data_IF_622648694414
#
_entry.id   IF_622648694414
#
_cell.length_a   1.000
_cell.length_b   1.000
_cell.length_c   1.000
_cell.angle_alpha   90.00
_cell.angle_beta   90.00
_cell.angle_gamma   90.00
#
_symmetry.space_group_name_H-M   'P 1'
#
loop_
_entity.id
_entity.type
_entity.pdbx_description
1 polymer ?
#
# COMPACT_ATOMS: atom_id res chain seq x y z
N UNK A 1 -18.66 14.61 21.02
CA UNK A 1 -18.98 15.38 21.76
C UNK A 1 -17.87 16.10 22.67
N UNK A 2 -17.56 17.24 23.11
CA UNK A 2 -16.53 17.93 23.76
C UNK A 2 -17.36 17.71 25.38
N UNK A 3 -16.19 17.50 26.65
CA UNK A 3 -16.09 17.27 27.63
C UNK A 3 -16.85 18.42 28.29
N UNK A 4 -18.14 18.35 28.94
CA UNK A 4 -18.90 19.37 29.76
C UNK A 4 -18.56 19.78 31.17
N UNK A 5 -18.42 20.88 31.71
CA UNK A 5 -17.75 21.35 33.12
C UNK A 5 -18.84 20.68 33.76
N UNK A 6 -18.47 19.94 34.86
CA UNK A 6 -19.48 19.61 35.68
C UNK A 6 -19.92 20.50 36.90
N UNK A 7 -21.12 21.00 37.02
CA UNK A 7 -21.52 21.54 38.49
C UNK A 7 -21.50 20.56 39.65
N UNK A 8 -21.47 20.63 40.52
CA UNK A 8 -21.64 20.27 41.76
C UNK A 8 -22.63 19.63 42.04
N UNK A 9 -23.08 18.26 42.66
CA UNK A 9 -24.51 18.07 42.51
C UNK A 9 -25.03 17.30 41.71
N UNK A 10 -24.51 17.67 40.02
CA UNK A 10 -25.35 16.82 38.49
C UNK A 10 -24.00 16.52 37.94
N UNK A 11 -25.02 14.95 37.81
CA UNK A 11 -23.91 13.94 36.56
C UNK A 11 -24.31 14.48 35.15
N UNK A 12 -23.46 14.20 34.30
CA UNK A 12 -23.46 14.85 32.66
C UNK A 12 -24.31 13.70 32.02
N UNK A 13 -25.17 14.17 31.33
CA UNK A 13 -25.91 13.29 30.63
C UNK A 13 -25.08 12.56 30.08
N UNK A 14 -25.44 10.84 30.29
CA UNK A 14 -25.02 9.76 28.89
C UNK A 14 -25.09 9.92 27.77
N UNK A 15 -23.70 9.70 26.62
CA UNK A 15 -24.04 9.67 25.46
C UNK A 15 -23.71 8.46 24.69
N UNK A 16 -24.47 7.61 23.75
CA UNK A 16 -24.70 6.64 22.99
C UNK A 16 -23.63 6.53 22.50
N UNK A 17 -22.68 5.55 22.19
CA UNK A 17 -21.40 5.17 21.04
C UNK A 17 -22.01 4.86 20.21
N UNK A 18 -21.81 5.82 19.22
CA UNK A 18 -22.16 5.21 17.79
C UNK A 18 -21.39 4.50 17.01
N UNK A 19 -21.86 3.56 16.51
CA UNK A 19 -21.11 2.13 15.95
C UNK A 19 -21.68 2.38 14.21
N UNK A 20 -19.86 2.65 13.22
CA UNK A 20 -20.70 2.41 12.17
C UNK A 20 -19.72 1.26 11.52
N UNK A 21 -20.73 -0.02 11.28
CA UNK A 21 -20.46 -1.14 10.59
C UNK A 21 -20.07 -0.58 8.89
N UNK A 22 -18.67 -1.65 8.44
CA UNK A 22 -18.10 -1.20 7.39
C UNK A 22 -18.26 -2.78 6.65
N UNK A 23 -19.64 -2.83 5.67
CA UNK A 23 -19.81 -4.50 4.89
C UNK A 23 -18.86 -4.47 4.08
N UNK A 24 -18.12 -5.91 4.05
CA UNK A 24 -17.30 -6.14 2.52
C UNK A 24 -17.82 -6.84 2.01
N UNK A 25 -17.84 -7.15 0.70
CA UNK A 25 -18.10 -8.60 0.21
C UNK A 25 -16.45 -9.33 0.13
N UNK A 26 -16.42 -10.71 0.62
CA UNK A 26 -15.51 -11.35 0.03
C UNK A 26 -15.30 -11.90 -1.72
N UNK A 27 -13.66 -12.23 -2.05
CA UNK A 27 -14.06 -12.53 -3.69
C UNK A 27 -12.68 -13.33 -3.40
N UNK A 28 -13.01 -14.61 -3.87
CA UNK A 28 -12.42 -16.14 -4.23
C UNK A 28 -11.40 -15.67 -4.90
N UNK A 29 -10.22 -15.51 -5.18
CA UNK A 29 -8.90 -15.74 -6.25
C UNK A 29 -8.25 -16.93 -6.02
N UNK A 30 -7.69 -17.45 -7.28
CA UNK A 30 -7.46 -18.57 -7.56
C UNK A 30 -6.32 -18.52 -8.68
N UNK A 31 -5.72 -19.12 -8.74
CA UNK A 31 -4.55 -19.63 -10.21
C UNK A 31 -4.08 -20.70 -10.03
N UNK A 32 -4.08 -21.69 -11.59
CA UNK A 32 -4.25 -23.38 -11.25
C UNK A 32 -2.72 -23.15 -12.83
N UNK A 33 -1.64 -23.75 -12.24
CA UNK A 33 -0.85 -24.32 -13.43
C UNK A 33 -0.35 -25.69 -13.51
N UNK A 34 -0.16 -26.21 -14.73
CA UNK A 34 -0.30 -27.54 -14.69
C UNK A 34 0.97 -28.08 -15.49
N UNK A 35 2.04 -29.29 -14.51
CA UNK A 35 3.22 -29.69 -15.09
C UNK A 35 2.92 -31.10 -16.15
N UNK A 36 3.54 -30.86 -17.09
CA UNK A 36 3.65 -32.40 -17.67
C UNK A 36 4.23 -32.82 -17.01
N UNK A 37 4.56 -34.17 -16.99
CA UNK A 37 5.41 -35.84 -16.45
C UNK A 37 6.70 -35.47 -16.83
N UNK A 38 6.36 -35.15 -18.97
CA UNK A 38 7.61 -34.87 -19.48
C UNK A 38 8.79 -33.92 -19.20
N UNK A 39 7.97 -32.97 -18.34
CA UNK A 39 9.35 -31.82 -17.64
C UNK A 39 9.69 -32.07 -16.73
N UNK A 40 8.61 -32.96 -15.82
CA UNK A 40 9.22 -33.38 -14.11
C UNK A 40 10.45 -34.75 -14.70
N UNK A 41 10.11 -35.56 -15.79
CA UNK A 41 11.56 -36.29 -15.83
C UNK A 41 12.71 -35.72 -16.91
N UNK A 42 12.44 -34.63 -17.68
CA UNK A 42 13.78 -34.76 -18.87
C UNK A 42 14.48 -33.22 -17.98
N UNK A 43 13.56 -32.54 -16.95
CA UNK A 43 14.49 -31.17 -16.85
C UNK A 43 15.04 -31.61 -15.47
N UNK A 44 16.25 -31.21 -15.11
CA UNK A 44 17.34 -31.68 -14.16
C UNK A 44 16.78 -31.07 -13.08
N UNK A 45 16.53 -29.31 -13.24
CA UNK A 45 15.74 -28.47 -12.21
C UNK A 45 14.52 -29.10 -11.41
N UNK A 46 14.49 -28.54 -10.23
CA UNK A 46 13.02 -28.92 -9.46
C UNK A 46 12.28 -27.97 -9.61
N UNK A 47 11.58 -27.83 -10.36
CA UNK A 47 10.46 -27.62 -11.85
C UNK A 47 9.22 -27.35 -10.49
N UNK A 48 9.19 -27.95 -9.79
CA UNK A 48 7.49 -27.99 -8.89
C UNK A 48 7.69 -27.28 -7.81
N UNK A 49 9.21 -26.84 -7.19
CA UNK A 49 9.40 -25.73 -6.28
C UNK A 49 9.22 -24.72 -6.40
N UNK A 50 10.08 -24.20 -7.69
CA UNK A 50 10.06 -23.28 -9.07
C UNK A 50 8.63 -22.36 -8.88
N UNK A 51 7.70 -23.61 -9.57
CA UNK A 51 6.60 -23.18 -10.09
C UNK A 51 5.84 -23.11 -8.33
N UNK A 52 5.91 -23.96 -7.58
CA UNK A 52 5.57 -23.25 -6.15
C UNK A 52 6.01 -21.28 -5.53
N UNK A 53 6.85 -21.27 -6.13
CA UNK A 53 7.43 -20.07 -5.30
C UNK A 53 6.56 -19.03 -6.29
N UNK A 54 6.73 -19.44 -7.78
CA UNK A 54 6.45 -18.24 -8.65
C UNK A 54 4.74 -18.10 -8.57
N UNK A 55 3.92 -19.35 -8.22
CA UNK A 55 2.53 -19.14 -7.49
C UNK A 55 2.45 -18.31 -6.09
N UNK A 56 3.36 -18.23 -5.40
CA UNK A 56 3.33 -17.51 -4.27
C UNK A 56 3.70 -15.83 -4.21
N UNK A 57 4.29 -16.05 -5.25
CA UNK A 57 4.74 -14.57 -5.64
C UNK A 57 3.18 -13.84 -6.45
N UNK A 58 2.82 -15.21 -7.44
CA UNK A 58 1.50 -14.11 -7.99
C UNK A 58 0.01 -13.95 -7.24
N UNK A 59 0.05 -14.97 -6.16
CA UNK A 59 -0.44 -14.87 -4.85
C UNK A 59 -0.38 -13.20 -4.12
N UNK A 60 0.81 -13.12 -3.56
CA UNK A 60 1.10 -11.85 -3.40
C UNK A 60 0.68 -10.61 -3.98
N UNK A 61 1.24 -10.18 -5.15
CA UNK A 61 1.12 -9.19 -6.35
C UNK A 61 -0.37 -9.38 -6.27
N UNK A 62 -1.04 -10.41 -6.15
CA UNK A 62 -2.91 -10.36 -6.55
C UNK A 62 -3.53 -9.54 -5.36
N UNK A 63 -2.85 -9.79 -4.13
CA UNK A 63 -3.25 -9.34 -2.80
C UNK A 63 -2.91 -7.55 -2.64
N UNK A 64 -1.87 -7.55 -2.81
CA UNK A 64 -1.36 -6.06 -3.40
C UNK A 64 -1.78 -4.97 -4.25
N UNK A 65 -2.00 -5.72 -5.92
CA UNK A 65 -3.39 -5.20 -6.61
C UNK A 65 -4.46 -4.34 -6.05
N UNK A 66 -5.17 -5.91 -5.63
CA UNK A 66 -6.83 -5.79 -4.97
C UNK A 66 -7.02 -4.69 -3.62
N UNK A 67 -5.52 -4.89 -3.30
CA UNK A 67 -5.25 -3.36 -1.80
C UNK A 67 -5.02 -1.74 -2.97
N UNK A 68 -4.15 -2.18 -3.59
CA UNK A 68 -4.38 -0.70 -4.24
C UNK A 68 -5.28 -0.02 -5.29
N UNK A 69 -6.16 -1.01 -6.00
CA UNK A 69 -6.97 -1.02 -6.79
C UNK A 69 -8.13 -0.07 -5.47
N UNK A 70 -8.43 -0.68 -4.35
CA UNK A 70 -9.31 -0.45 -3.25
C UNK A 70 -8.83 0.95 -2.93
N UNK A 71 -7.57 1.64 -2.31
CA UNK A 71 -6.44 2.86 -2.35
C UNK A 71 -6.86 4.03 -3.27
N UNK A 72 -6.95 3.36 -4.53
CA UNK A 72 -6.89 4.07 -5.48
C UNK A 72 -8.02 5.13 -5.74
N UNK A 73 -9.02 4.19 -5.20
CA UNK A 73 -10.47 4.90 -5.40
C UNK A 73 -10.86 5.41 -4.33
N UNK A 74 -10.01 5.87 -3.30
CA UNK A 74 -10.60 6.48 -2.28
C UNK A 74 -10.42 8.29 -2.80
N UNK A 75 -12.13 8.89 -2.38
CA UNK A 75 -12.53 9.44 -3.09
C UNK A 75 -11.73 11.51 -2.86
N UNK A 76 -11.21 11.06 -1.75
CA UNK A 76 -9.97 12.86 -1.26
C UNK A 76 -9.18 12.58 -2.32
N UNK A 77 -8.93 12.70 -3.91
CA UNK A 77 -8.28 13.14 -4.62
C UNK A 77 -7.46 14.70 -4.69
N UNK A 78 -6.71 14.90 -4.65
CA UNK A 78 -5.89 16.05 -5.08
C UNK A 78 -5.10 16.36 -5.97
N UNK A 79 -5.51 16.96 -7.30
CA UNK A 79 -4.59 17.20 -8.68
C UNK A 79 -3.14 17.77 -8.14
N UNK A 80 -1.98 17.74 -8.62
CA UNK A 80 -0.67 18.52 -8.88
C UNK A 80 -1.01 19.63 -9.44
N UNK A 81 -0.96 20.50 -9.25
CA UNK A 81 -1.28 22.15 -10.31
C UNK A 81 -0.07 22.68 -10.13
N UNK A 82 0.58 22.80 -8.83
CA UNK A 82 2.24 23.64 -9.03
C UNK A 82 3.18 23.29 -9.73
N UNK A 83 3.53 22.50 -10.59
CA UNK A 83 4.39 22.01 -11.40
C UNK A 83 4.70 23.01 -12.59
N UNK A 84 5.80 22.88 -13.20
CA UNK A 84 6.11 23.58 -14.59
C UNK A 84 5.72 22.73 -15.85
N UNK A 85 5.29 21.56 -16.09
CA UNK A 85 5.59 20.49 -17.31
C UNK A 85 4.49 20.73 -17.79
N UNK A 86 3.82 21.84 -18.07
CA UNK A 86 2.33 22.52 -18.90
C UNK A 86 1.64 21.28 -19.20
N UNK A 87 1.10 20.51 -18.03
CA UNK A 87 -0.16 19.55 -18.31
C UNK A 87 -1.47 20.06 -17.45
N UNK A 88 -2.41 19.91 -17.66
CA UNK A 88 -3.77 20.21 -16.76
C UNK A 88 -3.30 19.50 -15.16
N UNK A 89 -2.70 18.06 -15.31
CA UNK A 89 -2.10 17.81 -13.89
C UNK A 89 -0.50 17.89 -14.35
N UNK A 90 0.21 18.50 -12.92
CA UNK A 90 1.54 18.25 -13.09
C UNK A 90 2.22 18.19 -12.56
N UNK A 91 3.90 17.56 -12.45
CA UNK A 91 4.05 16.93 -11.90
C UNK A 91 4.19 17.36 -10.18
N UNK A 92 4.89 16.18 -9.24
CA UNK A 92 4.37 16.16 -7.81
C UNK A 92 5.84 17.38 -7.34
N UNK A 93 4.89 18.08 -6.91
CA UNK A 93 5.91 19.48 -5.64
C UNK A 93 5.74 19.07 -4.26
N UNK A 94 6.70 20.17 -3.81
CA UNK A 94 6.28 20.48 -2.02
C UNK A 94 4.99 20.86 -1.79
N UNK A 95 4.73 21.54 -2.73
CA UNK A 95 3.45 22.10 -2.14
C UNK A 95 2.09 21.60 -2.39
N UNK A 96 1.99 20.50 -3.17
CA UNK A 96 1.69 19.24 -3.41
C UNK A 96 1.24 18.62 -1.96
N UNK A 97 2.41 18.09 -1.73
CA UNK A 97 3.05 17.35 -0.28
C UNK A 97 2.22 17.66 0.38
N UNK A 98 2.36 19.32 1.08
CA UNK A 98 2.32 19.71 1.84
C UNK A 98 0.65 19.95 2.31
N UNK A 99 0.01 20.00 1.07
CA UNK A 99 -1.75 19.68 0.89
C UNK A 99 -1.95 18.29 1.39
N UNK A 100 -1.12 17.74 0.94
CA UNK A 100 -1.53 16.80 1.66
C UNK A 100 -1.69 16.26 2.94
N UNK A 101 -0.61 16.45 3.61
CA UNK A 101 -0.22 16.35 5.00
C UNK A 101 -1.14 17.03 5.77
N UNK A 102 -1.78 18.69 5.32
CA UNK A 102 -2.61 19.19 6.21
C UNK A 102 -4.02 18.70 5.69
N UNK A 103 -4.02 17.86 4.58
CA UNK A 103 -5.45 17.49 5.07
C UNK A 103 -5.51 16.62 5.61
N UNK A 104 -4.61 15.25 5.89
CA UNK A 104 -3.97 14.31 7.25
C UNK A 104 -4.32 14.86 8.44
N UNK A 105 -3.83 16.06 8.64
CA UNK A 105 -3.38 16.60 9.99
C UNK A 105 -4.74 17.47 10.47
N UNK A 106 -5.46 18.71 9.16
CA UNK A 106 -7.09 18.64 9.60
C UNK A 106 -7.59 17.76 10.23
N UNK A 107 -7.20 16.46 9.54
CA UNK A 107 -8.66 15.58 10.01
C UNK A 107 -8.14 14.46 11.43
N UNK A 108 -7.07 15.07 12.07
CA UNK A 108 -6.42 14.58 13.60
C UNK A 108 -6.21 13.29 13.02
N UNK A 109 -5.54 12.61 11.97
CA UNK A 109 -4.92 11.49 11.23
C UNK A 109 -3.43 11.02 12.03
N UNK A 110 -3.29 9.72 12.67
CA UNK A 110 -2.62 9.32 13.34
C UNK A 110 -1.39 9.08 12.41
N UNK A 111 -0.02 9.24 12.92
CA UNK A 111 0.71 8.95 11.91
C UNK A 111 1.38 7.82 12.29
N UNK A 112 1.53 6.99 11.14
CA UNK A 112 1.55 5.58 11.27
C UNK A 112 3.54 4.94 11.48
N UNK A 113 4.25 5.84 11.70
CA UNK A 113 5.54 5.64 11.63
C UNK A 113 6.28 6.20 13.11
N UNK A 114 7.35 5.82 13.08
CA UNK A 114 7.34 6.36 14.91
C UNK A 114 9.18 7.14 14.24
N UNK A 115 9.08 8.26 15.67
CA UNK A 115 10.38 9.02 15.22
C UNK A 115 11.62 8.25 15.27
N UNK A 116 12.48 9.09 14.26
CA UNK A 116 13.93 8.21 13.70
C UNK A 116 14.98 9.44 14.49
N UNK A 117 15.50 8.99 15.52
CA UNK A 117 16.26 10.01 16.74
C UNK A 117 17.58 10.18 15.48
N UNK A 118 18.55 11.33 15.66
CA UNK A 118 19.30 11.43 15.28
C UNK A 118 20.68 10.95 15.65
N UNK A 119 21.32 10.40 14.81
CA UNK A 119 22.82 9.97 16.05
C UNK A 119 24.22 11.10 15.48
N UNK A 120 25.10 10.68 16.38
CA UNK A 120 26.39 11.61 16.64
C UNK A 120 27.14 10.99 15.06
N UNK A 121 26.45 10.70 14.29
CA UNK A 121 27.35 10.69 12.76
C UNK A 121 27.13 11.38 11.94
N UNK A 122 28.34 12.24 11.66
CA UNK A 122 28.10 13.61 10.47
C UNK A 122 27.03 12.90 9.62
N UNK A 123 26.01 13.84 9.11
CA UNK A 123 25.24 13.64 7.58
C UNK A 123 23.98 12.74 8.29
N UNK A 124 23.54 12.31 9.39
CA UNK A 124 22.65 11.83 9.45
C UNK A 124 21.33 13.24 10.30
N UNK A 125 20.38 13.00 9.90
CA UNK A 125 19.45 13.60 10.51
C UNK A 125 18.29 12.92 11.57
N UNK A 126 17.68 13.60 12.36
CA UNK A 126 16.18 12.82 12.63
C UNK A 126 15.51 13.11 11.51
N UNK A 127 14.38 11.71 11.51
CA UNK A 127 13.65 11.74 11.18
C UNK A 127 11.99 11.62 11.90
N UNK A 128 11.00 12.86 11.84
CA UNK A 128 9.68 12.78 12.34
C UNK A 128 9.00 11.22 12.05
N UNK A 129 8.02 11.29 13.05
CA UNK A 129 7.04 10.60 12.73
C UNK A 129 6.25 10.81 11.53
N UNK A 130 5.84 10.27 10.60
CA UNK A 130 5.23 10.23 9.44
C UNK A 130 4.17 9.59 9.03
N UNK A 131 3.56 9.86 7.98
CA UNK A 131 2.80 9.08 7.00
C UNK A 131 2.91 8.66 6.11
N UNK A 132 2.52 7.26 5.60
CA UNK A 132 3.08 6.81 4.45
C UNK A 132 2.48 7.31 3.01
N UNK A 133 3.36 7.55 2.33
CA UNK A 133 3.66 7.89 0.88
C UNK A 133 3.69 6.67 -0.26
N UNK A 134 2.86 5.97 -0.84
CA UNK A 134 3.07 5.06 -1.85
C UNK A 134 2.83 5.61 -3.17
N UNK A 135 4.31 5.52 -3.54
CA UNK A 135 4.58 6.55 -5.10
C UNK A 135 4.79 5.49 -6.46
N UNK A 136 4.33 5.64 -7.58
CA UNK A 136 4.87 5.16 -8.37
C UNK A 136 6.42 5.22 -8.85
N UNK A 137 7.24 3.77 -9.18
CA UNK A 137 8.78 3.83 -9.40
C UNK A 137 9.22 5.06 -10.11
N UNK A 138 8.41 5.01 -11.16
CA UNK A 138 8.33 6.22 -12.58
C UNK A 138 8.11 7.87 -11.62
N UNK A 139 7.52 8.11 -11.05
CA UNK A 139 7.51 9.08 -9.74
C UNK A 139 9.29 9.93 -9.29
N UNK A 140 9.55 8.32 -8.59
CA UNK A 140 10.54 8.67 -7.74
C UNK A 140 12.22 9.47 -7.99
N UNK A 141 12.25 9.35 -9.20
CA UNK A 141 13.06 10.74 -9.91
C UNK A 141 12.46 11.99 -9.60
N UNK A 142 11.44 12.54 -9.87
CA UNK A 142 11.21 13.80 -9.22
C UNK A 142 10.70 14.29 -8.02
N UNK A 143 10.31 12.92 -6.83
CA UNK A 143 10.29 12.81 -5.56
C UNK A 143 11.81 13.06 -4.89
N UNK A 144 12.94 12.76 -5.84
CA UNK A 144 14.65 13.04 -5.46
C UNK A 144 14.21 14.87 -5.46
N UNK A 145 14.27 15.13 -6.56
CA UNK A 145 14.78 16.33 -6.44
C UNK A 145 14.11 17.62 -5.55
N UNK A 146 12.95 17.22 -5.04
CA UNK A 146 12.34 17.91 -3.75
C UNK A 146 13.62 18.35 -3.20
N UNK A 147 13.10 19.80 -2.47
CA UNK A 147 14.46 20.75 -1.45
C UNK A 147 14.13 19.91 -0.46
N UNK A 148 13.13 19.44 0.22
CA UNK A 148 13.30 18.95 1.68
C UNK A 148 13.16 17.31 1.56
N UNK A 149 13.79 17.17 0.68
CA UNK A 149 13.96 15.49 0.63
C UNK A 149 15.11 14.34 0.88
N UNK A 150 14.53 13.75 2.56
CA UNK A 150 16.05 12.87 2.97
C UNK A 150 16.11 11.83 2.34
N UNK A 151 16.87 10.99 1.84
CA UNK A 151 17.40 9.46 1.85
C UNK A 151 17.60 8.83 2.90
N UNK A 152 16.76 8.16 2.60
CA UNK A 152 16.91 6.69 3.92
C UNK A 152 18.68 6.41 4.13
N UNK A 153 19.69 6.42 3.43
CA UNK A 153 20.99 6.59 4.17
C UNK A 153 21.36 7.88 4.83
N UNK A 154 20.51 8.85 4.82
CA UNK A 154 20.71 9.81 5.61
C UNK A 154 20.12 10.32 7.39
N UNK A 155 19.04 8.95 7.53
CA UNK A 155 18.34 8.53 8.84
C UNK A 155 19.49 7.89 9.75
N UNK A 156 19.28 8.50 11.49
CA UNK A 156 20.12 8.19 12.24
C UNK A 156 20.22 6.76 12.36
N UNK A 157 19.19 6.12 12.35
CA UNK A 157 18.81 4.38 12.52
C UNK A 157 18.19 3.70 10.95
N UNK A 158 19.00 2.96 10.90
CA UNK A 158 18.36 1.86 9.79
C UNK A 158 17.26 0.76 10.22
N UNK A 159 16.83 1.17 12.00
CA UNK A 159 16.06 -0.44 12.56
C UNK A 159 14.69 -0.30 12.11
N UNK A 160 14.00 1.56 12.16
CA UNK A 160 12.73 1.68 11.78
C UNK A 160 12.30 1.97 10.09
N UNK A 161 13.38 1.62 9.18
CA UNK A 161 13.59 1.92 7.78
C UNK A 161 12.28 0.78 7.17
N UNK A 162 11.21 1.29 6.56
CA UNK A 162 10.28 0.00 5.48
C UNK A 162 11.01 -0.43 4.91
N UNK A 163 10.83 -1.66 4.39
CA UNK A 163 10.64 -2.36 2.99
C UNK A 163 10.62 -1.70 1.86
N UNK A 164 11.21 -1.34 0.55
CA UNK A 164 11.40 -0.78 0.02
C UNK A 164 10.78 1.28 -0.16
N UNK A 165 11.16 1.46 1.22
CA UNK A 165 11.74 2.74 1.70
C UNK A 165 12.55 3.39 0.96
N UNK A 166 12.63 4.80 0.40
CA UNK A 166 13.49 4.90 0.06
C UNK A 166 14.08 6.52 0.32
N UNK A 167 13.00 6.89 1.04
CA UNK A 167 13.06 8.05 1.43
C UNK A 167 12.03 8.61 2.15
N UNK A 168 12.36 9.95 2.96
CA UNK A 168 10.72 11.14 3.85
C UNK A 168 11.17 12.42 2.63
N UNK A 169 10.06 13.20 2.44
CA UNK A 169 9.85 14.20 2.30
C UNK A 169 8.82 15.00 3.18
N UNK A 170 9.34 16.16 4.01
CA UNK A 170 8.22 16.51 4.81
C UNK A 170 7.90 15.46 6.12
N UNK A 171 6.84 15.47 5.98
CA UNK A 171 6.02 14.35 7.32
C UNK A 171 5.34 13.00 6.26
N UNK A 172 5.99 12.95 5.10
CA UNK A 172 5.75 11.70 4.81
C UNK A 172 6.55 10.81 4.23
N UNK A 173 6.84 9.67 4.57
CA UNK A 173 7.76 8.54 4.04
C UNK A 173 7.49 7.64 3.40
N UNK A 174 8.01 7.72 2.05
CA UNK A 174 7.99 6.97 0.35
C UNK A 174 8.57 6.04 0.72
N UNK A 175 7.23 5.08 -0.39
CA UNK A 175 7.48 3.89 -0.57
C UNK A 175 7.65 3.61 -1.87
N UNK A 176 7.97 2.57 -2.70
CA UNK A 176 7.81 3.22 -4.50
C UNK A 176 7.48 1.45 -4.60
N UNK A 177 6.34 1.47 -5.44
CA UNK A 177 6.08 0.15 -6.18
C UNK A 177 5.59 0.99 -7.48
N UNK A 178 5.77 -0.52 -8.49
CA UNK A 178 6.33 -0.69 -10.06
C UNK A 178 3.73 -0.87 -9.97
N UNK A 179 3.53 -1.53 -9.08
CA UNK A 179 2.01 -1.60 -9.01
C UNK A 179 0.86 -0.60 -8.88
N UNK A 180 1.64 0.77 -8.35
CA UNK A 180 0.48 1.67 -8.54
C UNK A 180 -0.36 2.11 -9.54
N UNK A 181 -1.33 2.47 -8.92
CA UNK A 181 -1.89 2.77 -10.29
C UNK A 181 -1.79 3.77 -11.16
N UNK A 182 -1.85 3.86 -12.95
CA UNK A 182 -1.68 4.91 -13.63
C UNK A 182 -2.47 4.86 -14.55
N UNK A 183 -3.19 5.63 -15.14
CA UNK A 183 -4.05 6.24 -16.44
C UNK A 183 -3.06 5.67 -17.67
N UNK A 184 -3.85 4.90 -18.32
CA UNK A 184 -3.00 4.56 -19.74
C UNK A 184 -3.17 5.61 -20.64
N UNK A 185 -2.42 7.14 -20.84
CA UNK A 185 -2.87 7.56 -21.68
C UNK A 185 -1.56 8.44 -22.23
N UNK A 186 -1.55 9.45 -22.83
CA UNK A 186 0.27 10.00 -23.69
C UNK A 186 0.75 10.44 -22.40
N UNK A 187 0.17 10.94 -21.82
CA UNK A 187 1.13 11.56 -20.84
C UNK A 187 -0.29 11.36 -19.23
N UNK A 188 0.60 9.66 -19.00
CA UNK A 188 0.29 8.81 -17.50
C UNK A 188 0.31 9.43 -16.89
N UNK A 189 -1.22 9.41 -16.16
CA UNK A 189 -1.22 10.74 -14.56
C UNK A 189 -1.00 9.36 -13.30
N UNK A 190 -0.51 9.26 -13.02
CA UNK A 190 0.12 8.35 -11.47
C UNK A 190 -0.68 8.73 -10.34
N UNK A 191 -1.10 8.11 -9.39
CA UNK A 191 -2.07 8.05 -8.15
C UNK A 191 -1.31 7.75 -6.87
N UNK A 192 -0.73 8.82 -6.58
CA UNK A 192 0.30 8.47 -5.23
C UNK A 192 -0.67 8.81 -4.08
N UNK A 193 -0.88 8.09 -3.06
CA UNK A 193 -1.38 7.78 -2.09
C UNK A 193 -0.56 7.75 -0.99
N UNK A 194 -1.31 8.40 -0.05
CA UNK A 194 -1.02 9.32 0.93
C UNK A 194 -1.69 8.47 2.03
N UNK A 195 -1.32 7.98 3.12
CA UNK A 195 -2.64 7.03 4.21
C UNK A 195 -1.60 7.39 5.76
N UNK A 196 -2.46 7.48 6.47
CA UNK A 196 -2.47 7.44 7.89
C UNK A 196 -2.75 6.17 8.45
N UNK A 197 -2.78 6.69 10.27
CA UNK A 197 -3.39 4.74 10.64
C UNK A 197 -5.06 4.77 10.29
N UNK A 198 -5.66 3.24 10.45
CA UNK A 198 -6.33 2.99 9.91
C UNK A 198 -7.35 3.54 8.96
N UNK A 199 -6.90 3.76 7.78
CA UNK A 199 -7.38 3.93 7.04
C UNK A 199 -7.50 3.30 6.04
N UNK A 200 -6.68 1.71 6.03
CA UNK A 200 -7.25 0.85 5.10
C UNK A 200 -6.98 -0.58 6.29
N UNK A 201 -8.55 -1.10 5.74
CA UNK A 201 -8.39 -2.63 5.97
C UNK A 201 -8.55 -3.67 5.20
N UNK A 202 -7.66 -4.73 5.35
CA UNK A 202 -8.04 -6.48 4.85
C UNK A 202 -8.80 -7.15 5.20
N UNK A 203 -9.13 -7.74 5.05
CA UNK A 203 -10.75 -8.56 5.20
C UNK A 203 -10.20 -9.94 4.43
N UNK A 204 -10.31 -11.20 5.27
CA UNK A 204 -9.93 -12.17 5.39
C UNK A 204 -10.87 -13.46 5.94
N UNK A 205 -10.79 -14.56 5.24
CA UNK A 205 -11.33 -15.87 5.96
C UNK A 205 -10.71 -16.05 7.07
N UNK A 206 -10.91 -16.24 8.31
CA UNK A 206 -9.47 -16.85 9.16
C UNK A 206 -9.29 -18.15 9.07
N UNK A 207 -9.66 -19.15 8.65
CA UNK A 207 -9.13 -20.53 8.42
C UNK A 207 -9.12 -20.75 6.68
N UNK A 208 -9.07 -20.22 6.36
CA UNK A 208 -8.84 -20.43 4.77
C UNK A 208 -8.33 -19.47 3.89
N UNK A 209 -8.10 -18.35 4.56
CA UNK A 209 -7.48 -17.13 3.63
C UNK A 209 -6.88 -17.27 2.49
N UNK A 210 -5.66 -18.42 2.49
CA UNK A 210 -4.75 -18.76 1.71
C UNK A 210 -4.28 -20.34 2.03
N UNK A 211 -4.31 -21.06 0.43
CA UNK A 211 -4.24 -22.33 0.43
C UNK A 211 -3.64 -22.60 -0.48
N UNK A 212 -2.69 -23.07 -0.46
CA UNK A 212 -1.52 -23.91 -1.66
C UNK A 212 -2.25 -25.15 -1.38
N UNK A 213 -2.58 -25.71 -2.80
CA UNK A 213 -2.93 -26.96 -3.16
C UNK A 213 -2.26 -27.51 -4.47
N UNK A 214 -1.79 -28.83 -4.08
CA UNK A 214 -0.67 -29.31 -4.52
C UNK A 214 -2.01 -30.97 -4.92
N UNK A 215 -1.72 -31.59 -6.44
CA UNK A 215 -2.79 -32.46 -6.93
C UNK A 215 -1.67 -33.45 -7.90
N UNK A 216 -1.30 -34.32 -7.02
CA UNK A 216 -0.54 -35.20 -7.39
C UNK A 216 -0.91 -35.41 -9.26
N UNK A 217 0.18 -36.18 -10.06
CA UNK A 217 -0.16 -37.07 -11.22
C UNK A 217 -0.97 -37.87 -10.88
N UNK A 218 -2.44 -38.03 -11.53
CA UNK A 218 -3.62 -38.68 -12.62
C UNK A 218 -4.57 -38.35 -11.56
N UNK A 219 -4.67 -36.73 -11.08
CA UNK A 219 -5.92 -36.47 -10.06
C UNK A 219 -7.36 -36.32 -11.39
N UNK A 220 -7.17 -36.03 -12.78
CA UNK A 220 -8.15 -36.00 -13.24
C UNK A 220 -7.51 -35.93 -15.01
N UNK A 221 -6.51 -37.00 -15.32
CA UNK A 221 -5.86 -37.81 -16.20
C UNK A 221 -5.61 -39.21 -16.08
N UNK A 222 -6.40 -39.42 -17.74
CA UNK A 222 -6.41 -41.31 -17.48
C UNK A 222 -5.11 -42.32 -17.50
N UNK A 223 -3.84 -40.64 -18.23
CA UNK A 223 -2.75 -41.09 -18.69
C UNK A 223 -1.43 -40.80 -17.35
N UNK A 224 -2.07 -40.36 -16.15
CA UNK A 224 -0.99 -39.74 -15.28
C UNK A 224 -0.05 -38.57 -15.74
N UNK A 225 -0.41 -37.84 -16.81
CA UNK A 225 0.50 -36.81 -17.73
C UNK A 225 0.80 -35.66 -17.00
N UNK A 226 -0.31 -34.82 -16.28
CA UNK A 226 -0.27 -33.83 -15.49
C UNK A 226 -0.55 -33.96 -14.14
N UNK A 227 0.05 -33.03 -13.30
CA UNK A 227 0.59 -32.51 -12.02
C UNK A 227 -0.30 -31.05 -12.15
N UNK A 228 -1.36 -30.83 -11.23
CA UNK A 228 -1.63 -29.26 -10.72
C UNK A 228 -0.99 -28.98 -9.87
N UNK A 229 -1.13 -27.36 -9.64
CA UNK A 229 -0.70 -26.78 -8.86
C UNK A 229 -0.87 -25.42 -8.57
N UNK A 230 -2.05 -24.93 -7.77
CA UNK A 230 -2.33 -23.99 -7.28
C UNK A 230 -2.59 -23.05 -5.92
N UNK A 231 -3.41 -22.18 -6.09
CA UNK A 231 -3.68 -21.57 -4.80
C UNK A 231 -5.05 -20.90 -4.88
N UNK A 232 -5.79 -20.81 -3.81
CA UNK A 232 -6.90 -20.14 -3.30
C UNK A 232 -6.48 -19.36 -2.75
N UNK A 233 -6.85 -17.80 -2.25
CA UNK A 233 -6.85 -16.93 -1.45
C UNK A 233 -8.93 -16.16 -1.10
N UNK A 234 -9.11 -16.14 -0.16
CA UNK A 234 -9.98 -15.45 0.04
C UNK A 234 -9.89 -13.79 0.58
N UNK A 235 -9.78 -12.93 -0.42
CA UNK A 235 -9.50 -11.41 0.24
C UNK A 235 -10.20 -10.14 -0.22
N UNK A 236 -10.81 -9.09 0.34
CA UNK A 236 -10.48 -7.96 0.19
C UNK A 236 -10.27 -7.07 0.70
N UNK A 237 -10.35 -6.22 0.25
CA UNK A 237 -9.81 -4.03 1.01
C UNK A 237 -10.68 -4.01 1.23
N UNK A 238 -10.82 -2.53 1.89
CA UNK A 238 -12.11 -1.55 2.03
C UNK A 238 -11.32 -0.39 2.79
N UNK A 239 -11.92 0.48 2.60
CA UNK A 239 -11.39 2.22 3.25
C UNK A 239 -12.21 1.79 4.38
N UNK A 240 -11.65 2.17 5.76
CA UNK A 240 -12.28 2.80 7.13
C UNK A 240 -12.48 3.64 7.06
N UNK A 241 -11.27 4.86 6.97
CA UNK A 241 -11.97 5.73 6.95
C UNK A 241 -11.27 6.94 5.74
N UNK A 242 -12.40 7.38 4.86
CA UNK A 242 -11.84 8.10 4.04
C UNK A 242 -11.20 9.79 4.60
N UNK A 243 -11.22 10.17 5.42
CA UNK A 243 -10.46 11.25 5.85
C UNK A 243 -8.92 10.81 6.22
N UNK A 244 -9.03 9.78 6.35
CA UNK A 244 -7.07 9.36 6.94
C UNK A 244 -6.58 8.79 5.51
N UNK A 245 -7.08 8.92 4.15
CA UNK A 245 -6.61 8.70 3.03
C UNK A 245 -6.45 9.96 1.91
N UNK A 246 -5.56 10.12 1.52
CA UNK A 246 -5.94 11.36 0.00
C UNK A 246 -4.80 10.93 -0.93
N UNK A 247 -5.67 10.80 -2.51
CA UNK A 247 -4.85 10.58 -3.63
C UNK A 247 -4.51 11.40 -4.35
N UNK A 248 -2.73 11.94 -4.17
CA UNK A 248 -2.27 13.03 -5.35
C UNK A 248 -2.13 12.14 -6.47
N UNK A 249 -2.49 13.01 -7.46
CA UNK A 249 -2.45 13.14 -9.03
C UNK A 249 -1.28 13.87 -9.56
N UNK A 250 -0.59 13.16 -9.96
CA UNK A 250 0.44 13.58 -10.64
C UNK A 250 0.98 12.88 -11.73
N UNK A 251 1.26 13.79 -12.98
CA UNK A 251 2.12 13.63 -14.01
C UNK A 251 3.90 13.47 -13.74
N UNK A 252 4.50 12.75 -14.45
CA UNK A 252 6.24 12.26 -14.68
C UNK A 252 6.71 14.12 -15.21
N UNK A 253 7.92 14.62 -14.69
CA UNK A 253 8.72 15.77 -15.13
C UNK A 253 9.19 15.00 -16.62
#
# INVERSE_FOLDING_TARGET
>A
SDPVVLPEGADPAPENVMKFDVNVALQEFGKVTLLSRTVLLIVEDDTANETADNLSQCMHTMLDKVTRGVMAAAVPQISCLNGINGNAITELTIKDIERAVSFLDSNDTEKMTPTIEGTSRIGTYPAEASFWGIAHVKVKPDLRILDNFMSTSQYGSQDAVLQAEFGSTDELRWVTSSLVNMTAAAAPVFSNTCLGANAVGGVTIDEVSTEMIMKPLGHNDYLNRFQAMGFTAWFNAVILDDSHIVNLLSTKK
#
